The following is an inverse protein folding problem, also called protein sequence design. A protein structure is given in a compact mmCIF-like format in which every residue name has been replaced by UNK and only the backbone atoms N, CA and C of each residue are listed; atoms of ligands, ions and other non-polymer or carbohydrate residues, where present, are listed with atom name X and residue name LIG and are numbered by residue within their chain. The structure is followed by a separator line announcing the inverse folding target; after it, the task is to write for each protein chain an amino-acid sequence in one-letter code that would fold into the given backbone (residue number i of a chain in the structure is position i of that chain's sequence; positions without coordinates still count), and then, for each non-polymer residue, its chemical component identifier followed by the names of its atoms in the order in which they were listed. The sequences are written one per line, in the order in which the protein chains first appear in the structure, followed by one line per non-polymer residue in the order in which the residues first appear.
data_IF_462598816286
#
_entry.id   IF_462598816286
#
_cell.length_a   1.000
_cell.length_b   1.000
_cell.length_c   1.000
_cell.angle_alpha   90.00
_cell.angle_beta   90.00
_cell.angle_gamma   90.00
#
_symmetry.space_group_name_H-M   'P 1'
#
loop_
_entity.id
_entity.type
_entity.pdbx_description
1 polymer ?
#
# COMPACT_ATOMS: atom_id res chain seq x y z
N UNK A 1 10.46 -22.12 -51.37
CA UNK A 1 12.20 -22.17 -51.78
C UNK A 1 13.23 -21.93 -50.52
N UNK A 2 13.93 -23.43 -50.37
CA UNK A 2 14.60 -23.66 -49.44
C UNK A 2 16.10 -23.10 -49.32
N UNK A 3 16.79 -22.76 -48.36
CA UNK A 3 18.34 -22.49 -48.60
C UNK A 3 18.40 -22.60 -46.81
N UNK A 4 19.02 -23.41 -46.42
CA UNK A 4 20.15 -24.02 -45.55
C UNK A 4 21.70 -23.34 -45.23
N UNK A 5 21.80 -23.88 -43.91
CA UNK A 5 22.76 -23.23 -43.15
C UNK A 5 24.20 -23.50 -43.85
N UNK A 6 25.44 -23.22 -43.40
CA UNK A 6 26.29 -24.52 -42.80
C UNK A 6 27.06 -23.74 -41.33
N UNK A 7 26.73 -24.83 -40.00
CA UNK A 7 27.15 -24.92 -38.95
C UNK A 7 29.27 -24.78 -39.31
N UNK A 8 30.22 -24.31 -38.86
CA UNK A 8 30.98 -24.75 -38.77
C UNK A 8 31.60 -24.53 -37.08
N UNK A 9 32.48 -25.71 -37.22
CA UNK A 9 32.95 -26.09 -35.31
C UNK A 9 34.73 -26.46 -35.72
N UNK A 10 35.49 -26.48 -35.17
CA UNK A 10 37.01 -26.65 -34.91
C UNK A 10 37.18 -26.63 -33.45
N UNK A 11 37.53 -27.51 -32.28
CA UNK A 11 38.09 -28.47 -32.29
C UNK A 11 39.70 -28.15 -31.63
N UNK A 12 40.10 -28.17 -30.28
CA UNK A 12 41.06 -28.97 -29.59
C UNK A 12 42.92 -28.16 -29.60
N UNK A 13 43.16 -28.30 -28.48
CA UNK A 13 44.62 -27.65 -28.03
C UNK A 13 44.90 -28.50 -26.87
N UNK A 14 45.26 -29.78 -26.25
CA UNK A 14 45.67 -29.83 -24.68
C UNK A 14 47.00 -29.66 -24.98
N UNK A 15 48.44 -29.00 -24.27
CA UNK A 15 49.39 -29.76 -23.80
C UNK A 15 50.07 -29.57 -22.15
N UNK A 16 50.01 -30.57 -21.74
CA UNK A 16 50.69 -31.03 -20.59
C UNK A 16 52.36 -30.68 -20.68
N UNK A 17 52.83 -30.67 -19.79
CA UNK A 17 54.27 -30.42 -19.12
C UNK A 17 54.08 -30.72 -17.71
N UNK A 18 54.86 -31.68 -16.88
CA UNK A 18 55.33 -32.52 -15.23
C UNK A 18 56.97 -32.20 -15.50
N UNK A 19 57.34 -31.86 -14.22
CA UNK A 19 59.02 -32.09 -13.70
C UNK A 19 59.26 -31.11 -12.79
N UNK A 20 59.46 -31.30 -11.63
CA UNK A 20 60.43 -33.07 -10.89
C UNK A 20 61.58 -31.84 -10.69
N UNK A 21 61.47 -32.34 -9.18
CA UNK A 21 62.10 -31.77 -8.21
C UNK A 21 63.02 -31.87 -6.73
N UNK A 22 63.50 -33.48 -6.60
CA UNK A 22 63.77 -33.93 -4.93
C UNK A 22 64.84 -32.74 -3.75
N UNK A 23 64.48 -33.06 -2.80
CA UNK A 23 65.56 -32.38 -2.29
C UNK A 23 65.33 -32.24 -0.62
N UNK A 24 64.96 -33.73 0.02
CA UNK A 24 65.86 -33.97 1.53
C UNK A 24 65.54 -32.72 2.75
N UNK A 25 65.30 -33.60 3.65
CA UNK A 25 65.80 -32.78 5.18
C UNK A 25 66.76 -32.81 5.81
N UNK A 26 66.70 -32.26 7.28
CA UNK A 26 66.72 -32.29 8.15
C UNK A 26 66.21 -31.82 9.47
N UNK A 27 64.78 -32.19 10.21
CA UNK A 27 64.47 -32.13 11.68
C UNK A 27 65.75 -31.95 12.42
N UNK A 28 65.70 -31.28 13.76
CA UNK A 28 64.62 -31.30 14.66
C UNK A 28 65.09 -29.36 15.61
N UNK A 29 63.86 -29.15 16.00
CA UNK A 29 63.36 -28.80 17.73
C UNK A 29 62.52 -28.48 18.14
N UNK A 30 61.93 -29.20 18.94
CA UNK A 30 61.09 -28.30 20.04
C UNK A 30 60.60 -26.99 20.18
N UNK A 31 60.04 -26.31 19.99
CA UNK A 31 59.41 -24.96 21.04
C UNK A 31 58.04 -24.99 21.50
N UNK A 32 57.13 -25.28 22.34
CA UNK A 32 55.84 -25.47 22.71
C UNK A 32 55.61 -23.57 22.78
N UNK A 33 54.68 -23.15 22.08
CA UNK A 33 53.75 -22.16 22.12
C UNK A 33 52.17 -22.11 22.39
N UNK A 34 52.11 -21.76 23.34
CA UNK A 34 50.30 -21.76 23.63
C UNK A 34 49.77 -21.05 22.71
N UNK A 35 48.71 -21.49 21.90
CA UNK A 35 47.64 -20.87 21.69
C UNK A 35 47.34 -20.54 22.77
N UNK A 36 46.72 -18.92 22.06
CA UNK A 36 45.84 -17.73 22.41
C UNK A 36 44.50 -18.70 22.40
N UNK A 37 43.16 -18.51 23.42
CA UNK A 37 42.12 -18.91 23.14
C UNK A 37 41.25 -18.47 21.99
N UNK A 38 40.32 -19.36 21.46
CA UNK A 38 39.74 -18.90 20.39
C UNK A 38 38.24 -18.07 20.54
N UNK A 39 38.75 -16.87 19.90
CA UNK A 39 37.02 -15.94 19.82
C UNK A 39 36.03 -16.86 19.56
N UNK A 40 34.67 -16.90 20.17
CA UNK A 40 34.01 -17.15 19.66
C UNK A 40 33.51 -16.49 19.17
N UNK A 41 33.29 -16.68 17.86
CA UNK A 41 32.26 -15.67 16.73
C UNK A 41 30.85 -15.86 17.33
N UNK A 42 30.12 -14.93 17.49
CA UNK A 42 28.88 -15.08 17.60
C UNK A 42 28.24 -15.49 16.63
N UNK A 43 27.50 -16.62 16.91
CA UNK A 43 26.90 -17.42 16.16
C UNK A 43 25.84 -16.56 15.61
N UNK A 44 25.57 -16.41 14.17
CA UNK A 44 24.65 -15.61 13.43
C UNK A 44 23.08 -17.01 13.34
N UNK A 45 22.35 -16.07 14.32
CA UNK A 45 20.79 -16.68 14.54
C UNK A 45 20.46 -17.01 12.92
N UNK A 46 20.66 -18.26 12.30
CA UNK A 46 19.87 -18.86 11.27
C UNK A 46 18.38 -19.01 11.50
N UNK A 47 17.73 -17.30 11.03
CA UNK A 47 16.39 -16.86 10.76
C UNK A 47 16.11 -18.28 9.69
N UNK A 48 15.59 -19.52 10.31
CA UNK A 48 15.18 -20.77 10.07
C UNK A 48 13.87 -19.83 9.26
N UNK A 49 13.57 -20.58 7.85
CA UNK A 49 12.60 -20.84 6.96
C UNK A 49 11.44 -21.20 7.92
N UNK A 50 10.46 -20.41 7.62
CA UNK A 50 9.23 -21.46 8.08
C UNK A 50 8.81 -22.87 7.41
N UNK A 51 9.12 -23.95 8.63
CA UNK A 51 8.81 -25.36 7.91
C UNK A 51 7.61 -25.77 7.80
N UNK A 52 6.63 -26.56 6.92
CA UNK A 52 5.34 -26.88 6.68
C UNK A 52 4.80 -26.22 5.65
N UNK A 53 3.49 -26.94 5.02
CA UNK A 53 2.76 -26.25 4.11
C UNK A 53 2.72 -24.51 3.99
N UNK A 54 2.66 -23.74 3.08
CA UNK A 54 2.05 -22.31 2.78
C UNK A 54 0.78 -22.58 3.74
N UNK A 55 1.08 -21.63 4.40
CA UNK A 55 -0.38 -20.54 4.98
C UNK A 55 -1.11 -20.35 3.84
N UNK A 56 -2.78 -20.90 4.31
CA UNK A 56 -3.58 -19.74 3.21
C UNK A 56 -3.81 -18.27 3.92
N UNK A 57 -3.81 -17.30 2.94
CA UNK A 57 -4.59 -16.37 3.77
C UNK A 57 -5.15 -15.39 2.23
N UNK A 58 -6.53 -14.81 2.43
CA UNK A 58 -7.39 -14.11 1.57
C UNK A 58 -7.29 -12.86 1.93
N UNK A 59 -6.98 -12.00 1.17
CA UNK A 59 -6.60 -10.38 1.31
C UNK A 59 -7.82 -9.43 0.35
N UNK A 60 -8.39 -9.38 1.09
CA UNK A 60 -9.91 -8.24 0.24
C UNK A 60 -9.28 -6.80 0.06
N UNK A 61 -8.98 -6.21 -1.11
CA UNK A 61 -8.37 -4.89 -1.32
C UNK A 61 -9.11 -4.15 -2.09
N UNK A 62 -9.75 -2.72 -1.63
CA UNK A 62 -10.71 -1.80 -2.03
C UNK A 62 -10.58 -0.93 -3.47
N UNK A 63 -9.68 -2.13 -4.12
CA UNK A 63 -9.73 -1.61 -5.97
C UNK A 63 -8.44 -1.65 -5.68
N UNK A 64 -7.81 -2.80 -6.82
CA UNK A 64 -6.82 -3.59 -6.92
C UNK A 64 -5.64 -2.58 -7.81
N UNK A 65 -6.34 -2.20 -9.01
CA UNK A 65 -6.08 -1.17 -10.12
C UNK A 65 -5.79 0.22 -9.73
N UNK A 66 -6.27 0.78 -8.35
CA UNK A 66 -5.80 2.08 -7.66
C UNK A 66 -4.22 2.22 -7.42
N UNK A 67 -3.72 3.18 -7.46
CA UNK A 67 -2.26 3.57 -6.99
C UNK A 67 -2.39 3.49 -5.58
N UNK A 68 -3.44 3.85 -4.60
CA UNK A 68 -3.16 3.83 -3.19
C UNK A 68 -3.00 2.42 -2.37
N UNK A 69 -3.51 1.21 -3.70
CA UNK A 69 -3.14 -0.08 -3.51
C UNK A 69 -2.18 -0.70 -3.85
N UNK A 70 -1.25 -0.55 -4.35
CA UNK A 70 -0.18 -1.06 -5.23
C UNK A 70 0.51 -1.78 -4.68
N UNK A 71 0.52 -1.68 -3.16
CA UNK A 71 1.90 -2.71 -2.22
C UNK A 71 1.02 -3.63 -2.25
N UNK A 72 -0.65 -4.48 -2.11
CA UNK A 72 -0.80 -5.53 -2.13
C UNK A 72 -0.38 -6.48 -3.37
N UNK A 73 -0.12 -5.74 -4.74
CA UNK A 73 -0.03 -6.38 -5.99
C UNK A 73 1.45 -6.43 -6.04
N UNK A 74 1.94 -5.39 -5.65
CA UNK A 74 3.22 -5.67 -5.65
C UNK A 74 4.32 -6.47 -4.66
N UNK A 75 3.42 -7.06 -3.78
CA UNK A 75 4.24 -7.90 -2.75
C UNK A 75 3.98 -8.92 -3.12
N UNK A 76 3.01 -9.43 -3.79
CA UNK A 76 2.89 -10.54 -4.44
C UNK A 76 3.80 -10.63 -5.74
N UNK A 77 3.89 -9.60 -6.88
CA UNK A 77 4.96 -9.62 -7.94
C UNK A 77 6.39 -9.72 -7.64
N UNK A 78 6.81 -9.18 -6.34
CA UNK A 78 8.26 -9.45 -6.02
C UNK A 78 8.37 -11.04 -5.06
N UNK A 79 7.23 -11.59 -5.36
CA UNK A 79 7.23 -13.05 -4.68
C UNK A 79 7.65 -12.65 -2.57
N UNK A 80 7.33 -12.00 -2.09
CA UNK A 80 7.48 -11.83 -0.82
C UNK A 80 6.44 -12.65 0.24
N UNK A 81 5.37 -12.92 -0.44
CA UNK A 81 4.21 -13.74 0.41
C UNK A 81 4.89 -14.95 0.14
N UNK A 82 5.60 -15.58 -0.58
CA UNK A 82 5.92 -16.76 -1.06
C UNK A 82 7.24 -16.80 -0.03
N UNK A 83 8.38 -16.25 0.00
CA UNK A 83 9.44 -15.87 0.71
C UNK A 83 9.19 -16.30 2.32
N UNK A 84 7.91 -15.71 2.83
CA UNK A 84 7.27 -15.78 4.36
C UNK A 84 6.20 -17.04 4.25
N UNK A 85 6.33 -18.03 3.43
CA UNK A 85 5.62 -19.69 3.16
C UNK A 85 4.35 -19.08 3.48
N UNK A 86 3.66 -18.13 2.86
CA UNK A 86 2.44 -17.68 2.16
C UNK A 86 1.97 -17.93 1.19
N UNK A 87 0.47 -18.67 1.13
CA UNK A 87 -0.47 -18.30 -0.10
C UNK A 87 -1.42 -17.60 -0.20
N UNK A 88 -1.17 -16.41 -0.48
CA UNK A 88 -2.15 -15.59 -0.73
C UNK A 88 -2.96 -15.65 -2.02
N UNK A 89 -4.26 -14.96 -1.86
CA UNK A 89 -5.48 -15.10 -2.59
C UNK A 89 -5.63 -13.27 -2.64
N UNK A 90 -5.09 -12.18 -3.64
CA UNK A 90 -5.60 -11.19 -3.26
C UNK A 90 -7.20 -11.35 -4.45
N UNK A 91 -8.07 -10.64 -3.41
CA UNK A 91 -9.59 -10.11 -3.99
C UNK A 91 -9.37 -9.02 -4.04
N UNK A 92 -10.35 -8.21 -5.32
CA UNK A 92 -10.66 -7.57 -5.72
C UNK A 92 -12.24 -6.73 -5.48
N UNK A 93 -12.39 -5.64 -4.38
CA UNK A 93 -13.55 -5.32 -4.17
C UNK A 93 -13.88 -3.53 -4.73
N UNK A 94 -15.55 -3.50 -5.33
CA UNK A 94 -15.26 -1.64 -5.87
C UNK A 94 -14.75 -0.79 -4.83
N UNK A 95 -14.87 -0.96 -3.72
CA UNK A 95 -14.20 -0.06 -2.58
C UNK A 95 -14.30 -1.02 -1.35
N UNK A 96 -13.70 0.04 -0.38
CA UNK A 96 -13.02 -0.05 1.11
C UNK A 96 -14.58 -0.64 2.00
N UNK A 97 -15.84 0.35 2.07
CA UNK A 97 -16.83 -0.17 2.19
C UNK A 97 -17.29 -1.54 2.01
N UNK A 98 -17.30 -2.25 0.34
CA UNK A 98 -17.26 -3.44 -0.04
C UNK A 98 -16.94 -4.49 1.02
N UNK A 99 -15.04 -4.01 0.99
CA UNK A 99 -14.08 -5.24 1.88
C UNK A 99 -14.39 -4.61 3.10
N UNK A 100 -15.09 -4.21 3.72
CA UNK A 100 -15.30 -3.52 4.98
C UNK A 100 -16.80 -4.86 5.17
N UNK A 101 -17.48 -4.90 4.82
CA UNK A 101 -18.49 -5.71 4.77
C UNK A 101 -18.13 -7.20 4.28
N UNK A 102 -17.31 -7.58 3.33
CA UNK A 102 -16.94 -9.32 3.49
C UNK A 102 -16.01 -9.38 4.51
N UNK A 103 -15.28 -8.71 4.95
CA UNK A 103 -14.55 -8.95 6.27
C UNK A 103 -15.26 -9.07 7.42
N UNK A 104 -16.25 -8.37 7.80
CA UNK A 104 -17.29 -8.64 8.92
C UNK A 104 -17.89 -10.07 8.74
N UNK A 105 -18.56 -10.47 7.24
CA UNK A 105 -19.17 -11.64 7.05
C UNK A 105 -18.40 -12.62 7.13
N UNK A 106 -16.76 -12.77 7.02
CA UNK A 106 -15.67 -13.58 7.42
C UNK A 106 -15.66 -13.95 6.03
N UNK A 107 -15.41 -13.35 4.93
CA UNK A 107 -15.30 -13.84 3.65
C UNK A 107 -14.01 -13.97 3.05
N UNK A 108 -13.06 -13.11 4.11
CA UNK A 108 -11.96 -13.06 3.49
C UNK A 108 -10.98 -12.88 5.13
N UNK A 109 -9.77 -12.98 5.22
CA UNK A 109 -8.81 -12.71 6.46
C UNK A 109 -8.71 -11.75 7.03
N UNK A 110 -7.99 -10.98 5.72
CA UNK A 110 -7.15 -9.18 6.07
C UNK A 110 -7.96 -8.74 4.96
N UNK A 111 -8.73 -7.24 5.46
CA UNK A 111 -8.77 -6.24 4.18
C UNK A 111 -8.02 -5.05 4.08
N UNK A 112 -7.75 -4.58 2.91
CA UNK A 112 -6.63 -3.59 2.85
C UNK A 112 -7.92 -2.52 2.09
N UNK A 113 -7.73 -1.39 3.25
CA UNK A 113 -8.19 -0.48 3.22
C UNK A 113 -8.26 0.64 4.23
N UNK A 114 -8.95 2.25 4.09
CA UNK A 114 -8.73 2.87 5.06
C UNK A 114 -9.03 3.05 6.33
N UNK A 115 -8.10 3.28 7.31
CA UNK A 115 -8.07 2.76 8.53
C UNK A 115 -8.97 3.68 9.10
N UNK A 116 -9.79 4.44 8.96
CA UNK A 116 -11.07 4.77 9.49
C UNK A 116 -12.68 4.10 9.66
N UNK A 117 -12.44 3.01 8.83
CA UNK A 117 -13.33 1.83 8.86
C UNK A 117 -13.23 1.24 10.61
N UNK A 118 -11.77 1.02 10.33
CA UNK A 118 -11.80 0.51 12.33
C UNK A 118 -12.40 1.36 13.56
N UNK A 119 -12.76 2.55 13.31
CA UNK A 119 -13.75 3.27 14.14
C UNK A 119 -14.85 3.49 13.74
N UNK A 120 -15.32 3.14 12.68
CA UNK A 120 -16.71 2.92 12.12
C UNK A 120 -17.36 1.83 12.77
N UNK A 121 -16.47 0.51 12.35
CA UNK A 121 -16.49 -0.67 12.89
C UNK A 121 -17.61 -0.69 14.99
N UNK A 122 -15.80 -0.51 15.37
CA UNK A 122 -16.00 -0.10 16.95
C UNK A 122 -17.27 0.49 17.35
N UNK A 123 -17.85 1.80 16.56
CA UNK A 123 -18.83 2.62 17.02
C UNK A 123 -20.31 1.85 16.77
N UNK A 124 -20.30 0.42 15.56
CA UNK A 124 -21.07 -0.60 15.62
C UNK A 124 -20.95 -1.88 16.68
N UNK A 125 -20.12 -1.59 17.53
CA UNK A 125 -19.73 -2.78 18.78
C UNK A 125 -19.17 -3.86 17.81
N UNK A 126 -18.18 -4.03 16.58
CA UNK A 126 -17.54 -4.54 16.10
C UNK A 126 -15.85 -4.32 15.71
N UNK A 127 -15.36 -5.06 16.09
CA UNK A 127 -14.14 -4.84 16.64
C UNK A 127 -12.99 -4.71 15.42
N UNK A 128 -12.88 -4.65 14.36
CA UNK A 128 -11.45 -4.92 13.11
C UNK A 128 -10.34 -4.10 13.96
N UNK A 129 -8.72 -5.02 13.75
CA UNK A 129 -7.90 -4.20 14.60
C UNK A 129 -6.67 -4.09 13.25
N UNK A 130 -6.25 -2.48 12.36
CA UNK A 130 -5.52 -2.66 11.71
C UNK A 130 -3.87 -2.96 12.18
N UNK A 131 -3.05 -3.89 11.66
CA UNK A 131 -1.64 -4.61 12.05
C UNK A 131 -0.67 -3.45 11.00
N UNK A 132 -0.72 -2.32 10.02
CA UNK A 132 0.39 -1.62 9.75
C UNK A 132 -0.71 -0.70 8.75
N UNK A 133 0.05 0.19 8.70
CA UNK A 133 0.21 1.15 7.85
C UNK A 133 0.94 1.21 6.37
N UNK A 134 -0.03 0.90 5.22
CA UNK A 134 0.71 1.10 4.08
C UNK A 134 0.65 2.87 3.34
N UNK A 135 0.03 3.74 3.53
CA UNK A 135 -0.16 5.27 3.34
C UNK A 135 0.00 5.90 4.49
N UNK A 136 0.95 6.27 4.99
CA UNK A 136 0.92 7.73 5.38
C UNK A 136 0.36 9.23 5.13
N UNK A 137 -0.24 8.96 3.66
CA UNK A 137 -1.19 9.79 3.20
C UNK A 137 -2.24 9.46 2.45
N UNK A 138 -3.51 10.33 2.17
CA UNK A 138 -4.46 9.39 1.35
C UNK A 138 -4.37 8.81 0.26
N UNK A 139 -3.24 9.59 -0.34
CA UNK A 139 -2.86 8.96 -2.12
C UNK A 139 -4.10 9.56 -2.93
N UNK A 140 -4.97 10.17 -2.65
CA UNK A 140 -6.67 10.83 -3.04
C UNK A 140 -6.02 12.21 -3.92
N UNK A 141 -6.58 12.60 -4.66
CA UNK A 141 -7.20 13.94 -5.18
C UNK A 141 -8.64 14.47 -5.32
N UNK A 142 -8.58 16.02 -4.76
CA UNK A 142 -9.95 16.45 -5.08
C UNK A 142 -9.82 17.12 -6.42
N UNK A 143 -10.89 16.56 -7.97
CA UNK A 143 -11.00 17.02 -9.03
C UNK A 143 -12.20 17.70 -9.15
N UNK A 144 -11.49 18.60 -9.48
CA UNK A 144 -13.09 19.57 -10.51
C UNK A 144 -13.34 19.48 -11.41
N UNK A 145 -14.28 19.43 -12.41
CA UNK A 145 -14.78 19.40 -13.57
C UNK A 145 -14.58 20.54 -14.20
N UNK A 146 -14.22 20.19 -15.52
CA UNK A 146 -13.42 21.66 -16.18
C UNK A 146 -14.31 22.67 -16.31
N UNK A 147 -15.61 22.14 -16.23
CA UNK A 147 -17.04 23.45 -16.59
C UNK A 147 -17.46 23.85 -15.82
N UNK A 148 -17.24 23.66 -14.07
CA UNK A 148 -17.09 23.88 -12.68
C UNK A 148 -15.44 25.38 -12.23
N UNK A 149 -14.67 24.89 -12.91
CA UNK A 149 -12.83 24.93 -12.50
C UNK A 149 -12.91 26.62 -12.42
N UNK A 150 -13.77 27.13 -13.11
CA UNK A 150 -13.87 28.82 -13.21
C UNK A 150 -15.09 29.54 -11.71
N UNK A 151 -15.50 28.44 -11.56
CA UNK A 151 -16.58 28.95 -10.08
C UNK A 151 -15.97 28.31 -9.10
N UNK A 152 -16.01 27.34 -8.55
CA UNK A 152 -15.33 26.19 -7.75
C UNK A 152 -14.02 26.37 -7.24
N UNK A 153 -13.32 26.96 -6.46
CA UNK A 153 -11.54 27.02 -6.46
C UNK A 153 -10.98 26.83 -4.95
N UNK A 154 -12.17 25.94 -4.31
CA UNK A 154 -11.59 25.67 -2.95
C UNK A 154 -12.64 24.87 -2.11
N UNK A 155 -12.51 24.31 -0.85
CA UNK A 155 -13.80 23.43 -0.59
C UNK A 155 -15.09 24.51 0.03
N UNK A 156 -14.62 25.61 0.42
CA UNK A 156 -15.51 26.60 0.66
C UNK A 156 -16.87 26.64 -0.18
N UNK A 157 -16.28 26.82 -1.68
CA UNK A 157 -17.60 26.64 -2.96
C UNK A 157 -18.25 25.30 -3.15
N UNK A 158 -18.13 24.73 -1.84
CA UNK A 158 -18.77 23.23 -2.22
C UNK A 158 -20.11 23.22 -1.84
N UNK A 159 -21.09 24.39 -1.30
CA UNK A 159 -22.17 24.73 -1.09
C UNK A 159 -23.16 24.08 -2.17
N UNK A 160 -24.30 23.55 -2.38
CA UNK A 160 -25.01 23.44 -3.34
C UNK A 160 -24.39 22.56 -4.74
N UNK A 161 -23.10 21.83 -4.64
CA UNK A 161 -22.85 20.80 -5.53
C UNK A 161 -23.14 19.39 -5.92
N UNK A 162 -23.13 18.36 -6.54
CA UNK A 162 -22.66 17.58 -6.75
C UNK A 162 -21.14 16.83 -6.28
N UNK A 163 -21.36 16.28 -5.09
CA UNK A 163 -19.59 15.73 -4.93
C UNK A 163 -19.57 14.32 -5.09
N UNK A 164 -18.72 13.92 -5.95
CA UNK A 164 -18.41 12.11 -6.70
C UNK A 164 -17.52 11.63 -5.36
N UNK A 165 -17.83 10.32 -4.92
CA UNK A 165 -16.82 9.60 -3.98
C UNK A 165 -17.38 8.10 -4.47
N UNK A 166 -16.27 7.40 -4.05
CA UNK A 166 -16.09 6.03 -4.66
C UNK A 166 -17.47 5.24 -4.12
N UNK A 167 -18.05 4.91 -3.07
CA UNK A 167 -19.28 5.07 -2.52
C UNK A 167 -19.74 5.50 -1.12
N UNK A 168 -20.83 5.58 -0.33
CA UNK A 168 -21.44 6.50 0.20
C UNK A 168 -20.51 5.23 1.67
N UNK A 169 -20.13 5.66 2.57
CA UNK A 169 -19.42 5.42 3.69
C UNK A 169 -17.78 4.73 3.84
N UNK A 170 -17.47 5.05 2.21
CA UNK A 170 -16.08 4.92 1.63
C UNK A 170 -14.78 5.99 2.47
N UNK A 171 -13.64 5.47 2.76
CA UNK A 171 -12.86 6.60 3.02
C UNK A 171 -12.77 8.01 2.50
N UNK A 172 -13.39 7.81 0.92
CA UNK A 172 -13.35 8.96 -0.14
C UNK A 172 -14.32 9.96 0.46
N UNK A 173 -15.48 9.55 1.04
CA UNK A 173 -16.52 9.73 1.90
C UNK A 173 -16.27 11.11 2.75
N UNK A 174 -15.67 10.15 3.49
CA UNK A 174 -14.96 10.37 4.70
C UNK A 174 -14.18 12.07 4.65
N UNK A 175 -12.97 11.54 3.65
CA UNK A 175 -12.29 12.82 3.36
C UNK A 175 -12.96 13.90 3.03
N UNK A 176 -14.04 13.73 2.03
CA UNK A 176 -14.67 14.99 1.54
C UNK A 176 -15.33 15.38 2.59
N UNK A 177 -15.92 14.73 3.65
CA UNK A 177 -17.12 15.55 4.82
C UNK A 177 -15.90 16.25 5.36
N UNK A 178 -14.65 15.78 5.49
CA UNK A 178 -13.73 16.49 6.74
C UNK A 178 -13.44 17.45 5.92
N UNK A 179 -13.19 17.41 4.75
CA UNK A 179 -12.55 19.18 4.00
C UNK A 179 -13.85 20.15 4.03
N UNK A 180 -15.18 19.39 3.83
CA UNK A 180 -16.19 20.85 3.82
C UNK A 180 -16.79 21.07 5.41
N UNK A 181 -16.61 20.32 6.34
CA UNK A 181 -16.76 21.27 7.80
C UNK A 181 -15.28 21.76 8.38
N UNK A 182 -14.31 21.59 7.76
CA UNK A 182 -12.72 22.20 8.04
C UNK A 182 -13.19 23.72 7.08
N UNK A 183 -14.11 23.86 6.05
CA UNK A 183 -13.68 25.01 5.27
C UNK A 183 -15.20 25.85 5.77
N UNK A 184 -16.27 25.30 7.19
CA UNK A 184 -17.16 26.27 7.71
C UNK A 184 -18.44 25.07 7.23
N UNK A 185 -18.35 24.59 6.24
CA UNK A 185 -19.75 24.10 5.61
C UNK A 185 -20.53 23.08 6.09
N UNK A 186 -21.43 22.50 6.35
CA UNK A 186 -22.44 21.71 7.30
C UNK A 186 -22.12 19.93 6.22
N UNK A 187 -21.99 19.08 6.63
CA UNK A 187 -21.96 17.70 5.15
C UNK A 187 -23.21 17.79 4.44
N UNK A 188 -24.14 17.93 4.56
CA UNK A 188 -25.89 18.31 4.33
C UNK A 188 -25.74 19.44 3.35
N UNK A 189 -24.63 20.35 2.96
CA UNK A 189 -24.75 21.39 2.51
C UNK A 189 -24.34 21.27 0.77
N UNK A 190 -24.26 19.84 0.85
CA UNK A 190 -23.51 19.22 -0.63
C UNK A 190 -24.21 17.98 -0.84
N UNK A 191 -24.57 17.41 -2.21
CA UNK A 191 -25.15 16.03 -2.47
C UNK A 191 -23.76 15.31 -3.04
N UNK A 192 -24.13 13.83 -2.32
CA UNK A 192 -22.74 12.93 -2.50
C UNK A 192 -23.52 12.21 -3.27
N UNK A 193 -22.51 11.00 -4.38
CA UNK A 193 -23.07 10.89 -5.71
C UNK A 193 -22.09 9.49 -5.68
N UNK A 194 -22.66 8.16 -5.90
CA UNK A 194 -21.50 7.14 -5.74
C UNK A 194 -21.03 7.23 -7.04
N UNK A 195 -20.02 8.03 -7.26
CA UNK A 195 -18.92 8.07 -8.80
C UNK A 195 -18.14 6.72 -9.03
N UNK A 196 -17.97 5.73 -8.31
CA UNK A 196 -16.96 4.97 -8.58
C UNK A 196 -15.15 5.53 -8.37
N UNK A 197 -14.75 4.42 -9.77
CA UNK A 197 -13.19 4.57 -10.08
C UNK A 197 -12.84 4.83 -11.37
N UNK A 198 -11.88 5.06 -11.91
CA UNK A 198 -11.76 4.89 -13.63
C UNK A 198 -13.12 5.60 -14.26
N UNK A 199 -13.04 4.89 -15.16
CA UNK A 199 -13.99 5.11 -16.12
C UNK A 199 -15.21 5.16 -15.71
N UNK A 200 -16.14 5.01 -14.49
CA UNK A 200 -17.07 5.13 -14.36
C UNK A 200 -16.68 6.54 -13.75
N UNK A 201 -15.89 6.73 -13.09
CA UNK A 201 -15.80 8.72 -12.21
C UNK A 201 -15.63 9.50 -13.64
N UNK A 202 -14.30 9.04 -14.08
CA UNK A 202 -14.62 9.76 -15.82
C UNK A 202 -15.55 10.26 -16.44
N UNK A 203 -16.57 9.36 -16.33
CA UNK A 203 -17.91 9.80 -16.99
C UNK A 203 -19.14 10.08 -16.64
N UNK A 204 -18.98 10.02 -15.33
CA UNK A 204 -19.86 11.09 -14.27
C UNK A 204 -19.93 12.22 -14.04
N UNK A 205 -17.77 12.88 -13.84
CA UNK A 205 -17.66 14.12 -14.34
C UNK A 205 -18.08 14.35 -16.00
N UNK A 206 -17.53 13.74 -16.73
CA UNK A 206 -17.53 14.73 -18.14
C UNK A 206 -19.39 14.45 -18.33
N UNK A 207 -20.38 13.79 -17.93
CA UNK A 207 -22.00 13.78 -17.96
C UNK A 207 -22.53 15.07 -16.88
N UNK A 208 -21.74 15.47 -16.37
CA UNK A 208 -22.12 17.23 -15.18
C UNK A 208 -23.14 15.74 -14.33
N UNK A 209 -22.56 15.13 -13.97
CA UNK A 209 -23.27 14.05 -13.11
C UNK A 209 -22.85 14.43 -11.29
N UNK A 210 -21.48 14.62 -11.53
CA UNK A 210 -20.63 15.64 -10.16
C UNK A 210 -20.09 16.86 -11.01
N UNK A 211 -20.35 17.83 -10.24
CA UNK A 211 -19.49 18.82 -10.48
C UNK A 211 -18.00 18.96 -9.65
N UNK A 212 -17.20 18.54 -8.60
CA UNK A 212 -16.53 17.74 -8.05
C UNK A 212 -16.30 16.10 -7.59
N UNK A 213 -15.52 15.85 -7.37
CA UNK A 213 -15.28 14.92 -6.68
C UNK A 213 -13.80 14.06 -6.31
N UNK A 214 -13.56 13.18 -5.55
CA UNK A 214 -12.09 12.87 -4.83
C UNK A 214 -11.58 11.24 -5.64
N UNK A 215 -10.91 10.97 -6.34
CA UNK A 215 -10.33 10.03 -6.58
C UNK A 215 -8.99 9.69 -6.48
N UNK A 216 -7.97 8.37 -7.33
CA UNK A 216 -6.76 8.62 -7.26
C UNK A 216 -5.99 8.40 -8.47
N UNK A 217 -4.82 8.12 -8.31
CA UNK A 217 -4.21 7.42 -9.60
C UNK A 217 -4.57 6.07 -10.04
N UNK A 218 -4.38 5.87 -11.35
CA UNK A 218 -4.62 6.48 -12.61
C UNK A 218 -5.64 7.26 -13.06
N UNK A 219 -7.04 7.04 -12.58
CA UNK A 219 -7.77 8.68 -12.74
C UNK A 219 -7.78 9.63 -13.00
N UNK A 220 -6.92 10.55 -11.89
CA UNK A 220 -6.29 11.61 -11.77
C UNK A 220 -5.78 12.11 -13.43
N UNK A 221 -5.05 11.31 -13.41
CA UNK A 221 -3.91 11.82 -14.63
C UNK A 221 -4.82 11.50 -16.32
N UNK A 222 -5.72 10.45 -16.09
CA UNK A 222 -6.92 10.17 -17.32
C UNK A 222 -8.05 11.74 -17.47
N UNK A 223 -8.39 12.20 -16.18
CA UNK A 223 -9.45 13.49 -16.10
C UNK A 223 -8.17 14.80 -16.70
N UNK A 224 -7.21 14.81 -16.14
CA UNK A 224 -6.81 15.81 -16.68
C UNK A 224 -6.04 15.74 -18.52
N UNK A 225 -5.87 14.67 -18.53
CA UNK A 225 -5.25 14.56 -20.08
C UNK A 225 -6.41 14.67 -20.88
N UNK A 226 -7.39 14.06 -20.92
CA UNK A 226 -9.13 14.33 -21.03
C UNK A 226 -9.12 15.56 -21.14
N UNK A 227 -8.71 16.68 -20.45
CA UNK A 227 -9.20 17.78 -20.42
C UNK A 227 -10.98 17.99 -19.36
N UNK A 228 -11.08 16.80 -19.18
CA UNK A 228 -12.48 16.33 -18.35
C UNK A 228 -12.07 17.22 -16.97
N UNK A 229 -11.71 16.81 -16.27
CA UNK A 229 -11.31 17.65 -14.73
C UNK A 229 -9.58 18.26 -14.58
N UNK A 230 -9.67 19.12 -13.43
CA UNK A 230 -8.48 19.94 -12.75
C UNK A 230 -8.40 19.46 -11.50
N UNK A 231 -7.20 19.32 -11.32
CA UNK A 231 -6.77 19.23 -9.62
C UNK A 231 -7.34 20.13 -9.07
N UNK A 232 -8.14 20.02 -7.81
CA UNK A 232 -8.41 21.23 -6.86
C UNK A 232 -7.64 20.97 -5.35
N UNK A 233 -7.67 19.74 -4.96
CA UNK A 233 -6.69 19.94 -3.68
C UNK A 233 -5.98 18.21 -3.75
N UNK A 234 -4.64 18.03 -3.13
CA UNK A 234 -3.88 17.00 -3.66
C UNK A 234 -3.63 16.82 -1.58
N UNK A 235 -4.29 15.19 -1.49
CA UNK A 235 -3.86 14.55 -0.56
C UNK A 235 -2.83 13.54 -0.34
N UNK A 236 -1.78 13.84 -1.58
CA UNK A 236 -0.96 11.92 -2.26
C UNK A 236 0.53 12.35 -1.02
N UNK A 237 0.41 13.44 -0.18
CA UNK A 237 1.66 14.09 0.40
C UNK A 237 1.25 14.08 1.79
N UNK A 238 2.46 14.07 3.06
CA UNK A 238 1.88 13.96 4.16
C UNK A 238 1.57 15.87 4.64
N UNK A 239 2.22 16.58 4.63
CA UNK A 239 2.04 18.01 4.08
C UNK A 239 0.88 18.49 3.68
N UNK A 240 0.40 18.25 2.12
CA UNK A 240 -0.46 18.77 1.48
C UNK A 240 -1.69 18.05 2.35
N UNK A 241 -1.62 17.01 2.87
CA UNK A 241 -2.94 16.23 3.41
C UNK A 241 -3.23 16.97 5.22
N UNK A 242 -2.12 17.29 5.70
CA UNK A 242 -2.13 18.27 6.76
C UNK A 242 -2.65 19.55 6.77
N UNK A 243 -2.29 20.11 5.46
CA UNK A 243 -2.61 21.50 5.31
C UNK A 243 -4.53 21.36 4.83
N UNK A 244 -5.12 20.48 4.01
CA UNK A 244 -6.50 20.21 3.90
C UNK A 244 -7.33 19.39 5.09
N UNK A 245 -6.90 18.89 5.81
CA UNK A 245 -7.53 18.03 6.76
C UNK A 245 -7.14 18.74 8.16
N UNK A 246 -6.32 19.27 8.45
CA UNK A 246 -5.58 19.80 9.88
C UNK A 246 -5.02 18.94 10.44
N UNK A 247 -4.81 17.57 9.73
CA UNK A 247 -4.14 16.84 10.52
C UNK A 247 -3.29 15.43 9.64
N UNK A 248 -2.13 14.92 10.30
CA UNK A 248 -1.71 13.92 9.44
C UNK A 248 -2.85 12.17 9.37
N UNK A 249 -3.12 12.00 8.30
CA UNK A 249 -4.40 11.27 8.25
C UNK A 249 -3.86 10.19 7.70
N UNK A 250 -3.49 8.79 8.34
CA UNK A 250 -3.12 7.41 7.51
C UNK A 250 -4.28 6.98 6.62
N UNK A 251 -3.88 6.45 6.03
CA UNK A 251 -4.98 6.17 4.89
C UNK A 251 -5.46 4.50 4.60
N UNK A 252 -4.32 3.80 3.61
CA UNK A 252 -4.49 1.98 3.30
C UNK A 252 -3.86 1.46 4.28
N UNK A 253 -5.00 0.96 5.48
CA UNK A 253 -3.88 -0.36 6.03
C UNK A 253 -4.63 -1.28 5.62
N UNK A 254 -3.79 -2.50 6.70
CA UNK A 254 -3.88 -3.86 6.77
C UNK A 254 -4.96 -4.32 7.54
N UNK A 255 -6.27 -4.52 8.23
CA UNK A 255 -6.56 -4.80 9.28
C UNK A 255 -7.62 -5.94 9.03
N UNK A 256 -7.81 -7.05 10.41
CA UNK A 256 -8.95 -8.02 10.29
C UNK A 256 -9.77 -7.90 11.26
N UNK A 257 -10.21 -8.95 11.76
CA UNK A 257 -11.17 -9.20 12.98
C UNK A 257 -10.30 -9.55 14.18
N UNK A 258 -9.97 -8.89 15.22
CA UNK A 258 -9.32 -9.06 16.48
C UNK A 258 -9.18 -10.37 17.11
N UNK A 259 -9.92 -10.91 16.25
CA UNK A 259 -10.22 -12.89 17.57
C UNK A 259 -9.59 -13.83 16.35
N UNK A 260 -9.69 -13.29 15.28
CA UNK A 260 -8.72 -13.67 13.84
C UNK A 260 -7.39 -13.46 14.55
N UNK A 261 -6.79 -12.64 14.83
CA UNK A 261 -5.61 -11.95 14.38
C UNK A 261 -4.64 -12.99 15.89
N UNK A 262 -5.48 -12.52 16.86
CA UNK A 262 -5.68 -13.52 17.91
C UNK A 262 -5.33 -14.62 17.80
N UNK A 263 -5.68 -15.39 16.97
CA UNK A 263 -6.14 -17.00 16.96
C UNK A 263 -4.88 -17.35 15.34
N UNK A 264 -4.52 -16.04 14.56
CA UNK A 264 -3.51 -16.35 13.94
C UNK A 264 -1.90 -15.51 14.00
N UNK A 265 -1.50 -15.32 15.25
CA UNK A 265 -0.46 -14.60 15.23
C UNK A 265 0.67 -14.56 14.61
N UNK A 266 1.00 -16.08 13.92
CA UNK A 266 2.80 -16.43 13.32
C UNK A 266 1.77 -15.90 11.84
N UNK A 267 0.72 -16.20 11.39
CA UNK A 267 0.50 -15.71 10.20
C UNK A 267 0.66 -14.22 9.81
N UNK A 268 -0.09 -13.93 10.78
CA UNK A 268 -0.40 -12.06 10.34
C UNK A 268 1.12 -11.59 10.84
N UNK A 269 2.13 -11.98 11.54
CA UNK A 269 3.40 -11.77 11.58
C UNK A 269 4.20 -11.93 10.28
N UNK A 270 3.85 -13.15 9.74
CA UNK A 270 4.64 -13.31 8.25
C UNK A 270 3.83 -12.17 7.14
N UNK A 271 2.79 -12.00 7.39
CA UNK A 271 1.94 -10.89 6.05
C UNK A 271 2.53 -9.84 6.39
N UNK A 272 2.48 -9.73 8.06
CA UNK A 272 3.14 -8.18 7.83
C UNK A 272 4.75 -7.84 7.21
N UNK A 273 5.49 -8.96 7.86
CA UNK A 273 7.46 -9.17 7.07
C UNK A 273 7.21 -8.69 5.37
N UNK A 274 6.33 -9.37 5.03
CA UNK A 274 5.99 -9.23 3.46
C UNK A 274 6.02 -7.79 2.94
N UNK A 275 5.03 -7.06 3.81
CA UNK A 275 4.44 -5.56 3.31
C UNK A 275 5.96 -4.81 4.05
N UNK A 276 6.34 -5.20 4.88
CA UNK A 276 7.50 -4.02 5.29
C UNK A 276 8.44 -4.60 4.57
N UNK A 277 8.84 -5.69 3.52
CA UNK A 277 10.04 -5.96 2.51
C UNK A 277 9.79 -4.80 1.38
N UNK A 278 8.48 -4.94 0.84
CA UNK A 278 7.77 -4.22 -0.02
C UNK A 278 8.03 -2.62 0.17
N UNK A 279 7.44 -2.40 1.16
CA UNK A 279 7.58 -0.81 1.34
C UNK A 279 8.68 -0.23 1.74
N UNK A 280 10.37 -1.15 2.14
CA UNK A 280 11.22 -0.79 1.98
C UNK A 280 11.95 -1.18 0.56
N UNK A 281 11.46 -2.26 -0.01
CA UNK A 281 11.90 -1.91 -1.59
C UNK A 281 11.09 -0.70 -2.11
N UNK A 282 10.02 -0.39 -2.03
CA UNK A 282 9.40 0.89 -2.67
C UNK A 282 10.48 2.15 -2.19
N UNK A 283 11.28 2.33 -0.98
CA UNK A 283 11.96 3.25 -0.76
C UNK A 283 13.21 3.66 -1.17
N UNK A 284 13.67 2.33 -2.23
CA UNK A 284 15.09 2.66 -2.84
C UNK A 284 14.91 2.33 -4.30
N UNK A 285 13.42 1.95 -4.89
CA UNK A 285 13.31 1.88 -6.90
C UNK A 285 12.69 3.10 -7.07
N UNK A 286 13.01 3.04 -8.18
CA UNK A 286 12.30 4.29 -8.82
C UNK A 286 10.48 4.02 -9.49
N UNK A 287 9.92 4.60 -10.13
CA UNK A 287 8.49 4.84 -10.16
C UNK A 287 8.49 3.72 -11.71
N UNK A 288 9.28 3.52 -12.58
CA UNK A 288 9.83 2.84 -13.70
C UNK A 288 10.10 1.75 -13.17
N UNK A 289 10.80 1.49 -11.60
CA UNK A 289 11.16 -0.07 -11.16
C UNK A 289 9.87 -0.65 -10.93
N UNK A 290 9.23 0.23 -10.01
CA UNK A 290 7.98 -0.45 -9.39
C UNK A 290 6.49 -0.55 -10.72
N UNK A 291 6.83 -0.08 -11.95
CA UNK A 291 5.60 -0.59 -13.06
C UNK A 291 6.15 -1.63 -13.56
N UNK A 292 7.88 -1.39 -13.94
CA UNK A 292 8.05 -3.13 -14.31
C UNK A 292 7.87 -4.77 -13.67
N UNK A 293 7.80 -4.25 -12.53
CA UNK A 293 7.42 -5.67 -11.95
C UNK A 293 6.15 -6.02 -11.89
N UNK A 294 5.01 -4.65 -12.14
CA UNK A 294 3.73 -5.32 -11.74
C UNK A 294 3.46 -5.86 -13.81
N UNK A 295 2.04 -6.78 -13.61
CA UNK A 295 1.31 -7.12 -14.61
C UNK A 295 1.23 -6.25 -15.68
N UNK A 296 1.00 -6.62 -17.00
CA UNK A 296 1.30 -5.47 -17.79
C UNK A 296 0.02 -5.00 -18.32
N UNK A 297 -1.43 -5.23 -17.10
CA UNK A 297 -2.77 -4.38 -17.47
C UNK A 297 -2.73 -3.43 -16.62
N UNK A 298 -2.02 -3.14 -15.68
CA UNK A 298 -1.67 -2.29 -14.90
C UNK A 298 -1.57 -1.21 -15.40
N UNK A 299 -0.68 -0.62 -16.59
CA UNK A 299 -0.15 0.19 -17.06
C UNK A 299 -0.30 0.26 -18.29
N UNK A 300 -0.89 -1.16 -19.23
CA UNK A 300 -1.38 -1.40 -20.87
C UNK A 300 -1.61 0.13 -21.30
N UNK A 301 -2.41 0.70 -20.99
CA UNK A 301 -3.13 1.50 -21.98
C UNK A 301 -2.05 3.32 -22.15
N UNK A 302 -1.15 3.42 -21.12
CA UNK A 302 0.18 4.64 -21.35
C UNK A 302 1.05 4.38 -19.70
N UNK A 303 1.92 3.52 -20.14
CA UNK A 303 2.76 3.31 -19.51
C UNK A 303 3.33 4.43 -18.49
N UNK A 304 4.22 5.28 -19.35
CA UNK A 304 4.65 6.52 -19.22
C UNK A 304 3.58 7.76 -18.40
N UNK A 305 2.51 7.63 -18.86
CA UNK A 305 1.54 8.15 -17.53
C UNK A 305 1.27 7.38 -16.54
N UNK A 306 1.50 6.08 -16.17
CA UNK A 306 1.39 5.37 -15.10
C UNK A 306 2.49 5.59 -14.46
N UNK A 307 3.84 5.81 -14.92
CA UNK A 307 5.29 5.83 -14.30
C UNK A 307 5.00 7.60 -13.56
N UNK A 308 4.62 8.37 -13.97
CA UNK A 308 4.33 10.16 -14.08
C UNK A 308 3.65 9.68 -12.91
N UNK A 309 2.12 9.78 -12.89
CA UNK A 309 1.28 9.40 -11.72
C UNK A 309 1.84 8.58 -10.40
N UNK A 310 2.91 7.92 -10.42
CA UNK A 310 3.15 7.38 -9.55
C UNK A 310 4.14 7.99 -8.55
N UNK A 311 5.34 8.80 -9.72
CA UNK A 311 6.02 9.55 -9.53
C UNK A 311 5.47 10.81 -8.42
N UNK A 312 4.60 11.26 -8.97
CA UNK A 312 3.66 12.71 -8.38
C UNK A 312 3.01 11.88 -7.17
N UNK A 313 2.87 10.90 -6.99
CA UNK A 313 2.26 10.54 -5.66
C UNK A 313 2.94 9.71 -4.69
N UNK A 314 4.45 8.95 -4.88
CA UNK A 314 5.27 8.48 -4.62
C UNK A 314 5.30 8.91 -2.72
N UNK A 315 5.51 10.24 -2.21
CA UNK A 315 5.17 10.49 -1.01
C UNK A 315 3.88 10.08 -0.19
N UNK A 316 3.12 9.24 -1.04
CA UNK A 316 1.88 8.73 -0.06
C UNK A 316 2.57 7.43 0.80
N UNK A 317 3.13 6.56 -0.04
CA UNK A 317 3.81 5.56 0.78
C UNK A 317 4.49 5.74 1.84
N UNK A 318 3.81 4.67 3.03
CA UNK A 318 4.79 4.77 4.12
C UNK A 318 5.89 3.79 4.33
N UNK A 319 6.89 4.41 4.81
CA UNK A 319 8.24 3.78 4.78
C UNK A 319 8.53 2.47 5.48
N UNK A 320 7.90 2.20 6.61
CA UNK A 320 8.34 1.80 7.71
C UNK A 320 6.82 0.34 7.93
N UNK A 321 5.71 0.93 7.43
CA UNK A 321 4.53 0.04 7.94
C UNK A 321 4.00 0.55 9.22
N UNK A 322 4.61 1.54 10.10
CA UNK A 322 4.22 1.88 11.17
C UNK A 322 3.53 3.55 11.40
N UNK A 323 2.78 3.11 12.03
CA UNK A 323 1.67 4.25 11.90
C UNK A 323 2.59 5.74 12.92
N UNK A 324 2.56 6.80 12.71
CA UNK A 324 3.05 7.74 12.86
C UNK A 324 2.64 8.45 14.49
N UNK A 325 3.60 8.63 15.10
CA UNK A 325 2.72 9.46 16.58
C UNK A 325 1.39 10.32 16.53
N UNK A 326 0.57 10.03 16.86
CA UNK A 326 -0.30 10.66 17.17
C UNK A 326 -1.22 10.98 15.72
N UNK A 327 -1.09 9.84 14.87
CA UNK A 327 -1.92 10.05 13.54
C UNK A 327 -3.33 9.73 13.65
N UNK A 328 -3.18 8.10 14.48
CA UNK A 328 -4.85 8.03 15.05
C UNK A 328 -5.36 8.77 15.73
N UNK A 329 -5.13 9.75 16.63
CA UNK A 329 -5.61 10.84 17.57
C UNK A 329 -5.98 11.56 16.63
N UNK A 330 -5.29 11.99 15.37
CA UNK A 330 -5.37 12.42 14.34
C UNK A 330 -6.56 12.33 13.48
N UNK A 331 -6.75 10.57 13.04
CA UNK A 331 -7.74 10.21 12.35
C UNK A 331 -8.96 10.83 12.84
N UNK A 332 -8.92 10.37 14.43
CA UNK A 332 -10.35 10.22 15.37
C UNK A 332 -11.06 11.70 15.33
N UNK A 333 -10.06 12.64 15.68
CA UNK A 333 -10.31 13.80 15.65
C UNK A 333 -11.15 14.44 14.94
N UNK A 334 -10.48 14.27 13.10
CA UNK A 334 -11.02 14.85 12.41
C UNK A 334 -12.22 14.20 12.19
N UNK A 335 -12.87 12.61 12.15
CA UNK A 335 -13.79 12.08 12.19
C UNK A 335 -14.93 12.67 12.91
N UNK A 336 -14.45 13.10 14.37
CA UNK A 336 -15.28 13.43 14.65
C UNK A 336 -16.43 15.18 14.65
N UNK A 337 -15.26 15.64 14.03
CA UNK A 337 -16.16 16.66 13.35
C UNK A 337 -17.57 16.67 13.04
N UNK A 338 -17.70 15.69 11.72
CA UNK A 338 -18.81 15.04 11.19
C UNK A 338 -19.41 13.81 11.62
N UNK A 339 -19.12 13.02 12.57
CA UNK A 339 -19.53 11.79 13.14
C UNK A 339 -19.89 11.74 14.33
N UNK A 340 -21.26 11.53 15.02
CA UNK A 340 -21.71 12.25 16.39
C UNK A 340 -21.33 10.43 17.32
N UNK A 341 -21.46 9.53 16.20
CA UNK A 341 -21.65 7.91 16.81
C UNK A 341 -20.28 7.80 17.38
N UNK A 342 -18.90 8.69 17.36
CA UNK A 342 -17.84 8.22 17.33
C UNK A 342 -17.16 8.59 19.00
N UNK A 343 -17.92 8.82 20.11
CA UNK A 343 -17.70 9.07 21.01
C UNK A 343 -17.20 8.52 22.19
N UNK A 344 -17.49 7.00 22.11
CA UNK A 344 -16.82 5.84 22.81
C UNK A 344 -15.96 5.19 22.34
N UNK A 345 -14.81 5.76 21.62
CA UNK A 345 -13.74 4.53 20.87
C UNK A 345 -12.58 4.53 22.03
N UNK A 346 -12.35 3.33 21.48
CA UNK A 346 -10.79 2.77 22.38
C UNK A 346 -10.37 2.68 21.24
N UNK A 347 -9.22 3.51 21.35
CA UNK A 347 -8.19 3.45 20.46
C UNK A 347 -6.83 2.47 20.42
N UNK A 348 -7.19 1.32 21.56
CA UNK A 348 -6.09 0.48 22.11
C UNK A 348 -6.81 -0.55 21.20
N UNK A 349 -7.67 -0.66 20.63
CA UNK A 349 -8.59 -1.76 19.50
C UNK A 349 -8.66 -1.63 18.26
N UNK A 350 -8.18 -0.48 17.44
CA UNK A 350 -8.32 0.03 16.17
C UNK A 350 -7.02 -0.42 15.67
N UNK A 351 -6.07 -0.40 16.61
CA UNK A 351 -4.70 -0.72 15.89
C UNK A 351 -3.72 -1.32 16.64
N UNK A 352 -2.70 -2.16 16.26
CA UNK A 352 -1.96 -2.92 17.02
C UNK A 352 -0.11 -2.41 16.40
N UNK A 353 0.49 -2.17 17.07
CA UNK A 353 2.24 -2.19 16.18
C UNK A 353 3.04 -3.24 16.19
N UNK A 354 2.66 -4.12 17.46
CA UNK A 354 3.19 -5.24 17.75
C UNK A 354 3.88 -6.60 16.40
N UNK A 355 3.05 -6.69 15.18
CA UNK A 355 3.56 -6.62 14.01
C UNK A 355 4.54 -6.48 13.61
N UNK A 356 4.44 -4.99 13.16
CA UNK A 356 5.39 -3.85 12.67
C UNK A 356 6.73 -3.95 13.04
N UNK A 357 6.43 -3.35 14.66
CA UNK A 357 7.50 -3.39 15.18
C UNK A 357 8.38 -4.59 15.03
N UNK A 358 8.36 -5.34 15.09
CA UNK A 358 8.92 -7.20 15.22
C UNK A 358 9.74 -7.09 13.82
N UNK A 359 9.14 -6.78 12.81
CA UNK A 359 9.20 -6.67 11.27
C UNK A 359 10.55 -5.38 10.80
N UNK A 360 10.80 -4.41 11.61
CA UNK A 360 11.45 -3.54 11.07
C UNK A 360 12.85 -3.65 12.55
N UNK A 361 12.70 -4.97 13.18
CA UNK A 361 13.85 -4.93 14.01
C UNK A 361 15.23 -6.06 12.99
#
# INVERSE_FOLDING_TARGET
MRHRLPVLAVVVGLLVAACGGTGTTPSPSEATSAAPPASSAPSAVESSAPSGPPAKVTIMVGGLSKQIYLPNKLTEALGFFTEENLDVTLVDEPSGTDTETEIVAGHADIGSGSYDHTLDLQAQGKIITAVMDLLQAPGEFVMVSTAKAGTIKSPKDFKGINIGVTSIGSGTHTLMRAMMVDAGLQVSDANYVKAGAGDTFIAAMKQGQIDVGITTQPTVLQLETSGVGKLLVDLSKPDTTQAALGGPYPFISLWAKADWIAANKDTVQRVVNAYVKTLKWIQTHTAADIAAKLPADYSAADLPGYIQALTDSYGMFNPTGQFAPGSIESVLKINRMFKDNLTNIDLTKTYTSEFVDKANQ
#
